data_IF_622264034877
#
_entry.id   IF_622264034877
#
_cell.length_a   1.000
_cell.length_b   1.000
_cell.length_c   1.000
_cell.angle_alpha   90.00
_cell.angle_beta   90.00
_cell.angle_gamma   90.00
#
_symmetry.space_group_name_H-M   'P 1'
#
loop_
_entity.id
_entity.type
_entity.pdbx_description
1 polymer ?
#
# COMPACT_ATOMS: atom_id res chain seq x y z
N UNK A 1 5.20 -9.75 2.71
CA UNK A 1 4.85 -8.33 2.06
C UNK A 1 5.62 -7.54 3.02
N UNK A 2 5.46 -6.01 2.53
CA UNK A 2 5.86 -4.77 3.24
C UNK A 2 5.02 -4.10 3.01
N UNK A 3 4.61 -2.81 3.91
CA UNK A 3 4.20 -1.71 3.44
C UNK A 3 4.57 -0.58 3.84
N UNK A 4 4.93 0.40 2.45
CA UNK A 4 5.68 1.82 2.37
C UNK A 4 4.77 2.72 2.57
N UNK A 5 4.49 3.90 3.62
CA UNK A 5 3.51 4.75 3.88
C UNK A 5 4.42 5.88 2.91
N UNK A 6 3.70 6.39 2.45
CA UNK A 6 4.32 7.46 2.09
C UNK A 6 3.89 9.55 2.26
N UNK A 7 4.53 10.37 2.28
CA UNK A 7 4.15 11.66 2.47
C UNK A 7 3.37 11.79 1.16
N UNK A 8 1.99 12.16 1.95
CA UNK A 8 1.00 12.55 0.78
C UNK A 8 1.72 14.18 -0.03
N UNK A 9 1.97 14.60 0.29
CA UNK A 9 1.87 16.01 -0.77
C UNK A 9 3.45 15.91 -1.53
N UNK A 10 4.16 15.30 -0.83
CA UNK A 10 5.64 14.97 -1.32
C UNK A 10 5.58 13.67 -2.71
N UNK A 11 4.61 12.75 -2.54
CA UNK A 11 4.44 11.71 -3.63
C UNK A 11 3.49 12.40 -4.59
N UNK A 12 2.52 13.22 -4.38
CA UNK A 12 1.64 13.79 -5.25
C UNK A 12 2.34 14.90 -6.09
N UNK A 13 3.33 15.48 -5.37
CA UNK A 13 4.45 16.87 -5.95
C UNK A 13 4.91 15.59 -7.05
N UNK A 14 5.49 14.45 -6.71
CA UNK A 14 6.45 13.78 -8.17
C UNK A 14 5.51 13.26 -8.92
N UNK A 15 4.52 12.74 -8.63
CA UNK A 15 3.70 12.53 -9.84
C UNK A 15 2.90 14.24 -10.47
N UNK A 16 2.75 14.93 -9.98
CA UNK A 16 2.18 16.29 -10.80
C UNK A 16 3.39 16.75 -11.68
N UNK A 17 4.54 16.51 -11.53
CA UNK A 17 5.57 17.10 -12.19
C UNK A 17 5.72 16.13 -13.48
N UNK A 18 5.43 15.56 -13.64
CA UNK A 18 5.61 14.08 -14.71
C UNK A 18 3.36 14.50 -15.48
N UNK A 19 3.65 15.41 -16.80
CA UNK A 19 2.60 15.42 -17.54
C UNK A 19 1.90 13.99 -17.94
N UNK A 20 2.71 13.10 -18.71
CA UNK A 20 2.36 11.67 -18.60
C UNK A 20 1.74 10.90 -17.55
N UNK A 21 1.95 11.07 -16.22
CA UNK A 21 1.23 10.42 -15.52
C UNK A 21 0.39 11.13 -15.12
N UNK A 22 -0.76 10.30 -15.21
CA UNK A 22 -2.22 10.31 -14.43
C UNK A 22 -2.10 9.69 -13.27
N UNK A 23 -2.95 10.42 -11.91
CA UNK A 23 -3.21 9.63 -10.81
C UNK A 23 -4.49 9.95 -9.91
N UNK A 24 -4.97 9.29 -9.34
CA UNK A 24 -6.15 9.09 -8.14
C UNK A 24 -6.50 8.09 -7.74
N UNK A 25 -7.73 8.31 -7.35
CA UNK A 25 -8.49 7.56 -6.61
C UNK A 25 -9.21 6.73 -7.37
N UNK A 26 -9.55 5.01 -7.26
CA UNK A 26 -10.61 4.42 -8.21
C UNK A 26 -11.49 4.59 -7.67
N UNK A 27 -12.38 4.82 -9.11
CA UNK A 27 -14.12 4.73 -9.05
C UNK A 27 -14.49 2.95 -9.46
N UNK A 28 -15.35 3.06 -8.15
CA UNK A 28 -16.01 1.97 -7.80
C UNK A 28 -17.12 1.57 -8.37
N UNK A 29 -17.55 0.80 -9.25
CA UNK A 29 -18.37 0.54 -10.28
C UNK A 29 -19.37 -0.44 -9.93
N UNK A 30 -20.65 -0.42 -10.05
CA UNK A 30 -21.36 -2.04 -10.24
C UNK A 30 -21.13 -2.10 -11.50
N UNK A 31 -21.41 -3.65 -11.62
CA UNK A 31 -21.60 -3.89 -12.90
C UNK A 31 -22.84 -3.63 -13.85
N UNK A 32 -23.89 -3.32 -13.35
CA UNK A 32 -25.59 -2.69 -13.89
C UNK A 32 -25.20 -1.28 -14.41
N UNK A 33 -24.43 -0.71 -13.64
CA UNK A 33 -24.06 0.33 -14.63
C UNK A 33 -23.24 0.54 -15.31
N UNK A 34 -22.05 -0.08 -14.73
CA UNK A 34 -20.91 -0.01 -15.92
C UNK A 34 -21.59 -0.72 -17.39
N UNK A 35 -22.68 -1.66 -17.42
CA UNK A 35 -22.83 -1.66 -18.66
C UNK A 35 -24.17 -0.95 -19.19
N UNK A 36 -24.78 0.10 -18.43
CA UNK A 36 -25.37 1.10 -19.03
C UNK A 36 -24.40 2.46 -19.23
N UNK A 37 -23.04 2.37 -19.26
CA UNK A 37 -22.64 3.05 -20.08
C UNK A 37 -22.49 3.12 -21.36
N UNK A 38 -23.41 4.24 -21.75
CA UNK A 38 -22.78 4.77 -23.00
C UNK A 38 -21.83 4.92 -24.23
N UNK A 39 -21.00 5.68 -23.29
CA UNK A 39 -19.53 5.67 -23.73
C UNK A 39 -18.66 5.89 -22.24
N UNK A 40 -17.58 4.96 -22.23
CA UNK A 40 -16.56 4.43 -21.48
C UNK A 40 -15.38 5.70 -21.71
N UNK A 41 -15.29 6.63 -21.23
CA UNK A 41 -14.08 7.55 -21.17
C UNK A 41 -13.12 6.92 -20.86
N UNK A 42 -11.58 6.89 -22.14
CA UNK A 42 -10.38 6.23 -22.07
C UNK A 42 -9.39 6.48 -21.00
N UNK A 43 -9.95 7.81 -20.49
CA UNK A 43 -8.91 8.87 -19.33
C UNK A 43 -9.48 8.10 -18.38
N UNK A 44 -10.63 7.50 -17.87
CA UNK A 44 -11.25 6.53 -16.60
C UNK A 44 -11.39 5.47 -16.87
N UNK A 45 -10.83 4.47 -17.39
CA UNK A 45 -11.00 3.07 -17.72
C UNK A 45 -9.12 2.90 -16.39
N UNK A 46 -8.41 3.18 -16.67
CA UNK A 46 -7.41 3.29 -15.61
C UNK A 46 -8.03 3.36 -14.40
N UNK A 47 -8.83 3.89 -13.79
CA UNK A 47 -9.66 4.27 -12.68
C UNK A 47 -10.62 4.14 -12.29
N UNK A 48 -11.52 2.74 -12.84
CA UNK A 48 -12.41 2.14 -12.96
C UNK A 48 -11.78 0.56 -12.49
N UNK A 49 -12.99 0.14 -11.46
CA UNK A 49 -13.04 -1.18 -10.80
C UNK A 49 -14.29 -1.53 -10.14
N UNK A 50 -14.93 -2.86 -10.29
CA UNK A 50 -16.10 -3.10 -9.43
C UNK A 50 -15.81 -3.24 -8.17
N UNK A 51 -17.13 -2.40 -8.12
CA UNK A 51 -17.56 -2.47 -6.54
C UNK A 51 -17.30 -3.27 -5.39
N UNK A 52 -17.29 -5.15 -5.96
CA UNK A 52 -16.81 -5.51 -4.62
C UNK A 52 -15.75 -5.35 -4.17
N UNK A 53 -14.48 -4.79 -4.77
CA UNK A 53 -13.27 -4.73 -4.25
C UNK A 53 -12.53 -3.11 -3.79
N UNK A 54 -14.10 -2.49 -3.48
CA UNK A 54 -14.08 -1.07 -2.45
C UNK A 54 -13.42 -0.95 -1.32
N UNK A 55 -13.40 -1.78 -0.62
CA UNK A 55 -12.64 -1.81 0.38
C UNK A 55 -10.73 -2.26 0.79
N UNK A 56 -10.76 -2.15 -0.36
CA UNK A 56 -9.48 -1.77 -1.17
C UNK A 56 -8.61 -0.53 -1.20
N UNK A 57 -9.71 0.58 -1.02
CA UNK A 57 -9.20 2.02 -1.24
C UNK A 57 -8.27 2.45 -2.19
N UNK A 58 -8.17 1.82 -3.33
CA UNK A 58 -6.76 2.04 -4.12
C UNK A 58 -7.03 3.62 -4.53
N UNK A 59 -5.45 3.53 -4.59
CA UNK A 59 -4.61 5.00 -5.63
C UNK A 59 -3.99 4.94 -6.17
N UNK A 60 -3.90 5.28 -7.45
CA UNK A 60 -3.25 4.41 -8.93
C UNK A 60 -2.66 5.83 -9.14
N UNK A 61 -1.21 5.53 -9.92
CA UNK A 61 -0.69 6.22 -10.89
C UNK A 61 -0.62 5.63 -11.88
N UNK A 62 -0.47 5.76 -12.97
CA UNK A 62 -0.34 5.42 -14.86
C UNK A 62 0.43 6.47 -15.38
N UNK A 63 1.20 5.91 -16.30
CA UNK A 63 1.99 6.47 -16.75
C UNK A 63 1.36 6.39 -18.52
N UNK A 64 0.38 7.37 -19.16
CA UNK A 64 0.24 7.70 -20.60
C UNK A 64 0.45 8.28 -21.70
N UNK A 65 0.84 7.21 -22.44
CA UNK A 65 1.44 7.51 -23.99
C UNK A 65 0.65 6.92 -25.07
N UNK A 66 0.04 7.49 -25.98
CA UNK A 66 -0.68 7.02 -26.98
C UNK A 66 0.09 6.53 -28.39
N UNK A 67 1.52 7.18 -28.60
CA UNK A 67 1.89 6.50 -29.26
C UNK A 67 3.90 5.37 -28.99
N UNK A 68 3.87 5.51 -28.02
CA UNK A 68 5.00 4.06 -27.62
C UNK A 68 4.01 3.26 -26.08
N UNK A 69 4.59 2.38 -26.21
CA UNK A 69 5.11 1.37 -25.23
C UNK A 69 5.87 1.46 -24.44
N UNK A 70 6.21 1.75 -23.50
CA UNK A 70 7.38 1.71 -22.62
C UNK A 70 7.04 0.00 -21.50
N UNK A 71 7.73 -0.55 -21.49
CA UNK A 71 7.61 -1.42 -20.12
C UNK A 71 8.11 -1.25 -18.83
N UNK A 72 8.45 0.14 -18.47
CA UNK A 72 8.72 1.06 -17.14
C UNK A 72 8.63 2.18 -17.37
N UNK A 73 8.32 3.68 -16.78
CA UNK A 73 8.57 4.71 -16.55
C UNK A 73 8.94 5.04 -15.16
N UNK A 74 10.04 6.04 -15.25
CA UNK A 74 10.58 6.52 -13.74
C UNK A 74 10.11 7.61 -12.98
N UNK A 75 9.42 7.66 -12.19
CA UNK A 75 9.03 8.32 -11.53
C UNK A 75 10.17 8.74 -10.11
N UNK A 76 10.23 10.17 -10.19
CA UNK A 76 11.43 11.05 -9.29
C UNK A 76 10.98 10.96 -7.90
N UNK A 77 10.85 9.86 -7.35
CA UNK A 77 10.21 9.66 -5.48
C UNK A 77 11.54 9.83 -4.72
N UNK A 78 11.54 10.60 -3.96
CA UNK A 78 12.47 11.09 -2.76
C UNK A 78 12.21 9.94 -1.60
N UNK A 79 13.37 9.45 -1.65
CA UNK A 79 12.90 8.44 -0.03
C UNK A 79 12.98 9.42 1.13
N UNK A 80 13.34 10.98 0.99
CA UNK A 80 12.67 11.80 2.03
C UNK A 80 11.03 12.09 2.00
N UNK A 81 10.42 11.50 0.91
CA UNK A 81 8.36 11.12 1.68
C UNK A 81 8.23 9.88 1.71
N UNK A 82 9.21 9.06 2.11
CA UNK A 82 8.86 7.97 2.89
C UNK A 82 8.79 8.33 4.69
N UNK A 83 7.42 8.20 4.86
CA UNK A 83 7.26 8.52 6.00
C UNK A 83 7.20 6.81 7.08
N UNK A 84 7.10 5.96 6.41
CA UNK A 84 7.08 4.69 7.51
C UNK A 84 6.98 3.37 6.91
N UNK A 85 7.68 2.51 7.13
CA UNK A 85 7.98 0.97 6.56
C UNK A 85 7.50 0.02 7.79
N UNK A 86 6.21 -0.87 7.32
CA UNK A 86 6.05 -1.61 8.06
C UNK A 86 6.23 -3.09 6.85
N UNK A 87 6.96 -4.24 8.20
CA UNK A 87 7.30 -5.18 7.59
C UNK A 87 6.01 -6.09 8.07
N UNK A 88 6.19 -7.01 7.48
CA UNK A 88 5.07 -8.56 7.90
C UNK A 88 4.99 -9.08 8.85
N UNK A 89 4.16 -9.24 9.47
CA UNK A 89 3.53 -9.62 10.68
C UNK A 89 4.32 -11.40 10.50
N UNK A 90 4.18 -11.76 9.23
CA UNK A 90 4.55 -13.30 9.23
C UNK A 90 6.30 -13.09 9.04
N UNK A 91 6.95 -12.21 9.61
CA UNK A 91 8.47 -12.28 9.37
C UNK A 91 9.02 -12.40 10.93
N UNK A 92 9.64 -13.32 11.12
CA UNK A 92 10.00 -14.13 11.76
C UNK A 92 11.11 -12.73 12.67
N UNK A 93 10.72 -13.08 14.29
CA UNK A 93 11.00 -11.53 14.97
C UNK A 93 12.63 -11.18 15.18
N UNK A 94 13.48 -12.48 15.09
CA UNK A 94 14.70 -12.46 14.93
C UNK A 94 15.24 -11.43 14.06
N UNK A 95 14.86 -12.49 12.14
CA UNK A 95 15.24 -11.55 10.99
C UNK A 95 14.49 -10.17 10.87
N UNK A 96 13.77 -10.32 11.93
CA UNK A 96 12.90 -8.68 11.39
C UNK A 96 14.25 -6.99 12.02
N UNK A 97 15.17 -7.59 12.87
CA UNK A 97 15.85 -6.02 13.10
C UNK A 97 17.25 -6.49 12.50
N UNK A 98 17.57 -7.55 11.59
CA UNK A 98 18.52 -7.59 10.35
C UNK A 98 17.85 -6.57 9.12
N UNK A 99 16.38 -7.51 9.01
CA UNK A 99 16.24 -6.55 7.82
C UNK A 99 16.11 -4.85 8.25
N UNK A 100 15.21 -4.06 9.23
CA UNK A 100 15.45 -3.28 9.58
C UNK A 100 17.29 -2.28 9.61
N UNK A 101 17.89 -2.95 10.05
CA UNK A 101 19.34 -2.91 10.01
C UNK A 101 19.88 -2.55 8.73
N UNK A 102 19.62 -3.64 8.03
CA UNK A 102 19.92 -3.24 5.98
C UNK A 102 19.09 -2.58 5.64
N UNK A 103 17.73 -2.12 5.88
CA UNK A 103 16.99 -0.81 5.54
C UNK A 103 17.49 0.44 6.37
N UNK A 104 18.02 0.62 7.37
CA UNK A 104 18.50 1.80 7.78
C UNK A 104 20.09 2.65 6.88
N UNK A 105 20.69 1.04 6.57
CA UNK A 105 22.12 1.17 6.06
C UNK A 105 22.29 1.64 4.64
N UNK A 106 20.74 1.94 4.16
CA UNK A 106 20.63 2.43 2.78
C UNK A 106 20.92 4.32 3.30
N UNK A 107 21.90 5.24 1.82
CA UNK A 107 21.70 6.32 2.38
C UNK A 107 20.02 7.12 2.02
N UNK A 108 20.15 7.56 3.15
CA UNK A 108 19.19 8.89 3.16
C UNK A 108 17.54 7.71 4.30
N UNK A 109 17.97 6.48 4.19
CA UNK A 109 16.85 5.66 5.06
C UNK A 109 17.13 5.73 6.95
N UNK A 110 18.28 6.22 7.34
CA UNK A 110 18.44 5.98 8.81
C UNK A 110 17.51 6.29 9.57
N UNK A 111 16.98 7.77 9.32
CA UNK A 111 15.97 8.09 9.79
C UNK A 111 14.71 7.80 9.50
N UNK A 112 14.02 6.62 9.00
CA UNK A 112 12.55 6.39 8.25
C UNK A 112 12.35 5.31 9.73
N UNK A 113 11.25 5.32 10.03
CA UNK A 113 11.06 4.26 10.88
C UNK A 113 10.27 3.11 10.51
N UNK A 114 10.86 2.38 10.78
CA UNK A 114 10.69 0.42 10.59
C UNK A 114 10.08 -0.20 11.58
N UNK A 115 8.78 -0.68 11.48
CA UNK A 115 8.53 -1.57 12.43
C UNK A 115 7.49 -2.94 11.96
N UNK A 116 7.72 -3.69 12.41
CA UNK A 116 7.13 -5.07 12.39
C UNK A 116 5.74 -4.90 12.55
N UNK A 117 4.72 -5.75 11.60
CA UNK A 117 3.44 -5.40 12.22
C UNK A 117 3.03 -6.43 13.26
N UNK A 118 2.18 -6.26 14.35
CA UNK A 118 1.58 -7.20 15.01
C UNK A 118 0.58 -7.42 14.62
N UNK A 119 -0.05 -7.33 14.23
CA UNK A 119 -1.83 -7.87 12.97
C UNK A 119 -2.36 -9.04 14.01
N UNK A 120 -1.28 -9.82 13.81
CA UNK A 120 -1.51 -11.48 14.10
C UNK A 120 -1.17 -11.45 15.46
N UNK A 121 -0.52 -10.75 16.02
CA UNK A 121 0.22 -11.28 17.03
C UNK A 121 0.48 -10.33 18.44
N UNK A 122 -0.61 -8.83 18.32
CA UNK A 122 -0.76 -7.69 19.18
C UNK A 122 -1.09 -8.53 20.72
N UNK A 123 -0.02 -7.69 21.39
CA UNK A 123 -0.65 -9.04 22.83
C UNK A 123 -1.56 -8.05 23.54
N UNK A 124 -1.94 -6.97 23.46
CA UNK A 124 -3.15 -6.67 24.46
C UNK A 124 -4.47 -7.12 23.45
N UNK A 125 -4.58 -7.38 22.22
CA UNK A 125 -5.75 -8.42 21.68
C UNK A 125 -5.40 -10.02 22.35
N UNK A 126 -4.61 -10.30 22.43
CA UNK A 126 -4.56 -11.40 23.07
C UNK A 126 -4.03 -11.66 25.06
N UNK A 127 -4.73 -10.93 25.17
CA UNK A 127 -4.69 -10.36 26.66
C UNK A 127 -6.28 -10.13 26.97
N UNK A 128 -7.13 -9.19 25.96
CA UNK A 128 -8.28 -9.55 25.65
C UNK A 128 -9.34 -10.71 25.36
N UNK A 129 -8.20 -11.28 24.97
CA UNK A 129 -9.32 -12.89 24.26
C UNK A 129 -9.29 -13.65 25.28
N UNK A 130 -7.93 -13.76 26.21
CA UNK A 130 -7.70 -14.67 27.27
C UNK A 130 -8.44 -14.71 28.29
N UNK A 131 -9.01 -13.30 28.23
CA UNK A 131 -10.07 -12.88 29.21
C UNK A 131 -11.46 -13.15 28.89
N UNK A 132 -12.05 -12.83 27.92
CA UNK A 132 -12.86 -13.42 27.18
C UNK A 132 -13.34 -14.92 27.05
N UNK A 133 -12.57 -15.86 26.75
CA UNK A 133 -12.75 -17.19 26.37
C UNK A 133 -11.29 -17.90 26.95
N UNK A 134 -10.96 -18.15 28.47
CA UNK A 134 -9.62 -18.62 28.82
C UNK A 134 -9.85 -20.21 28.39
N UNK A 135 -8.13 -20.20 28.18
CA UNK A 135 -8.03 -21.42 27.48
C UNK A 135 -7.74 -22.34 28.40
N UNK A 136 -8.75 -23.52 28.83
CA UNK A 136 -8.57 -24.49 29.61
C UNK A 136 -7.58 -25.31 29.28
N UNK A 137 -6.84 -25.79 30.13
CA UNK A 137 -5.97 -26.46 29.85
C UNK A 137 -6.00 -28.31 29.44
N UNK A 138 -5.75 -28.53 28.83
CA UNK A 138 -6.21 -30.12 28.41
C UNK A 138 -5.79 -30.70 29.70
N UNK A 139 -6.88 -31.35 29.93
CA UNK A 139 -6.53 -32.23 30.97
C UNK A 139 -5.62 -33.58 30.56
N UNK A 140 -4.14 -33.49 31.09
CA UNK A 140 -4.16 -35.17 30.82
C UNK A 140 -4.53 -36.33 31.30
#
# INVERSE_FOLDING_TARGET
>A
GVCIEFDKDGLLGAFNHDRGVRHGVMNYTLLKQAKSMADVDIEQLPFLKRWPYGDEAEYRAVYVDRDVSKPFHDVPISLGHIKRITLSPWLAAPLAESVKGTLKAIDGCSKIKIYRSTLIDNPDWKKLAGRAAPVVPDNP
#
